data_IF_280111135357
#
_entry.id   IF_280111135357
#
_cell.length_a   1.000
_cell.length_b   1.000
_cell.length_c   1.000
_cell.angle_alpha   90.00
_cell.angle_beta   90.00
_cell.angle_gamma   90.00
#
_symmetry.space_group_name_H-M   'P 1'
#
loop_
_entity.id
_entity.type
_entity.pdbx_description
1 polymer ?
#
# COMPACT_ATOMS: atom_id res chain seq x y z
N UNK A 1 -3.05 -18.33 2.41
CA UNK A 1 -4.13 -18.40 0.71
C UNK A 1 -3.72 -17.37 0.30
N UNK A 2 -2.93 -17.87 -0.78
CA UNK A 2 -1.98 -16.69 -2.15
C UNK A 2 -2.87 -15.54 -2.29
N UNK A 3 -1.89 -14.33 -2.67
CA UNK A 3 -2.93 -13.34 -3.56
C UNK A 3 -2.18 -13.35 -4.18
N UNK A 4 -3.02 -13.27 -5.43
CA UNK A 4 -2.77 -13.76 -6.95
C UNK A 4 -2.71 -12.01 -7.67
N UNK A 5 -2.08 -11.94 -8.40
CA UNK A 5 -1.75 -10.22 -9.14
C UNK A 5 -3.29 -9.24 -9.85
N UNK A 6 -3.85 -10.63 -9.99
CA UNK A 6 -5.39 -10.12 -10.15
C UNK A 6 -6.16 -9.16 -9.06
N UNK A 7 -5.61 -9.77 -7.79
CA UNK A 7 -6.14 -9.16 -6.60
C UNK A 7 -5.56 -7.93 -6.22
N UNK A 8 -4.20 -7.79 -6.65
CA UNK A 8 -4.04 -6.59 -6.40
C UNK A 8 -4.01 -5.58 -7.13
N UNK A 9 -4.54 -6.06 -8.53
CA UNK A 9 -5.38 -4.67 -9.42
C UNK A 9 -6.47 -4.16 -8.95
N UNK A 10 -7.28 -5.05 -8.34
CA UNK A 10 -8.45 -4.75 -7.46
C UNK A 10 -8.23 -4.23 -6.13
N UNK A 11 -7.10 -4.45 -5.49
CA UNK A 11 -6.88 -3.58 -3.95
C UNK A 11 -6.15 -2.14 -4.12
N UNK A 12 -5.54 -2.31 -5.50
CA UNK A 12 -4.81 -0.82 -5.72
C UNK A 12 -6.42 -0.03 -6.02
N UNK A 13 -6.94 -0.36 -7.12
CA UNK A 13 -8.34 0.29 -7.59
C UNK A 13 -9.14 0.85 -6.15
N UNK A 14 -9.18 -0.31 -5.13
CA UNK A 14 -10.05 0.32 -3.93
C UNK A 14 -9.17 1.24 -3.26
N UNK A 15 -8.21 1.00 -2.93
CA UNK A 15 -6.70 2.16 -2.69
C UNK A 15 -6.93 3.26 -3.51
N UNK A 16 -7.15 3.36 -4.86
CA UNK A 16 -6.95 5.19 -5.17
C UNK A 16 -8.61 5.36 -5.02
N UNK A 17 -9.79 4.45 -5.04
CA UNK A 17 -11.34 4.88 -4.11
C UNK A 17 -11.10 5.86 -2.75
N UNK A 18 -10.23 5.02 -2.32
CA UNK A 18 -10.52 5.59 -0.87
C UNK A 18 -9.33 6.53 -0.56
N UNK A 19 -8.46 6.75 -1.50
CA UNK A 19 -7.88 8.37 -1.64
C UNK A 19 -8.83 9.54 -2.00
N UNK A 20 -9.58 9.11 -3.59
CA UNK A 20 -10.62 10.61 -3.68
C UNK A 20 -11.41 10.52 -2.95
N UNK A 21 -12.33 9.24 -2.65
CA UNK A 21 -13.20 9.54 -1.50
C UNK A 21 -13.24 10.32 -0.35
N UNK A 22 -11.89 10.30 0.27
CA UNK A 22 -11.75 11.04 1.40
C UNK A 22 -10.73 12.31 0.89
N UNK A 23 -10.77 12.37 -0.13
CA UNK A 23 -9.89 13.80 -0.73
C UNK A 23 -8.48 13.88 -0.08
N UNK A 24 -7.84 12.75 -0.27
CA UNK A 24 -5.89 12.61 0.40
C UNK A 24 -5.86 13.41 -0.67
N UNK A 25 -5.13 14.59 -0.14
CA UNK A 25 -4.37 15.08 -1.28
C UNK A 25 -2.93 15.52 -0.74
N UNK A 26 -2.65 15.36 0.55
CA UNK A 26 -1.61 15.76 1.49
C UNK A 26 -1.54 15.28 2.65
N UNK A 27 -0.23 14.78 3.17
CA UNK A 27 -0.44 14.47 4.72
C UNK A 27 -1.06 14.78 5.89
N UNK A 28 -1.72 16.11 5.82
CA UNK A 28 -2.65 16.65 6.61
C UNK A 28 -4.23 16.25 6.71
N UNK A 29 -4.69 15.58 5.42
CA UNK A 29 -5.64 15.00 5.21
C UNK A 29 -5.75 13.24 6.11
N UNK A 30 -4.33 13.01 6.33
CA UNK A 30 -4.10 11.88 7.18
C UNK A 30 -4.83 11.48 8.47
N UNK A 31 -4.21 12.85 9.00
CA UNK A 31 -4.57 13.24 10.38
C UNK A 31 -5.71 12.88 11.25
N UNK A 32 -6.93 13.32 10.65
CA UNK A 32 -8.42 12.85 10.93
C UNK A 32 -8.64 11.72 10.80
N UNK A 33 -7.93 10.67 10.13
CA UNK A 33 -8.09 9.43 9.79
C UNK A 33 -7.18 8.20 10.92
N UNK A 34 -6.57 8.89 11.16
CA UNK A 34 -5.45 8.18 12.32
C UNK A 34 -6.63 7.56 12.82
N UNK A 35 -6.26 6.28 13.16
CA UNK A 35 -6.53 4.96 14.33
C UNK A 35 -8.06 5.04 13.78
N UNK A 36 -8.50 5.18 12.94
CA UNK A 36 -10.03 4.91 12.25
C UNK A 36 -9.81 3.58 11.17
N UNK A 37 -10.64 2.63 11.36
CA UNK A 37 -11.40 1.88 10.16
C UNK A 37 -11.84 2.00 9.45
N UNK A 38 -11.98 1.85 8.03
CA UNK A 38 -12.64 2.22 6.65
C UNK A 38 -13.11 0.91 6.43
N UNK A 39 -14.12 0.28 6.68
CA UNK A 39 -14.88 -1.02 6.00
C UNK A 39 -14.58 -0.99 4.32
N UNK A 40 -14.22 -1.72 3.98
CA UNK A 40 -14.21 -1.77 2.46
C UNK A 40 -15.66 -3.31 1.69
N UNK A 41 -15.36 -4.40 2.75
CA UNK A 41 -16.33 -5.08 2.58
C UNK A 41 -16.27 -5.78 4.14
N UNK A 42 -17.04 -6.81 4.62
CA UNK A 42 -17.22 -7.72 5.48
C UNK A 42 -15.93 -8.78 6.43
N UNK A 43 -14.53 -8.41 5.45
CA UNK A 43 -13.27 -9.00 5.73
C UNK A 43 -12.11 -8.07 5.12
N UNK A 44 -12.85 -6.83 5.38
CA UNK A 44 -11.19 -5.61 4.50
C UNK A 44 -12.04 -4.04 4.90
N UNK A 45 -10.58 -3.59 4.85
CA UNK A 45 -11.02 -2.51 5.83
C UNK A 45 -9.31 -1.44 5.52
N UNK A 46 -9.45 -0.35 5.41
CA UNK A 46 -8.40 0.51 4.87
C UNK A 46 -7.76 1.34 6.34
N UNK A 47 -6.69 1.52 6.97
CA UNK A 47 -6.38 1.91 8.36
C UNK A 47 -5.23 2.85 8.33
N UNK A 48 -5.67 3.80 8.50
CA UNK A 48 -4.45 4.77 9.04
C UNK A 48 -3.63 4.70 9.90
N UNK A 49 -1.94 5.34 9.75
CA UNK A 49 -1.94 5.11 11.27
C UNK A 49 -0.36 5.79 11.28
N UNK A 50 -0.13 6.58 12.03
CA UNK A 50 1.06 7.01 12.45
C UNK A 50 2.12 5.84 13.01
N UNK A 51 3.29 5.59 11.88
CA UNK A 51 4.33 4.78 12.88
C UNK A 51 5.82 5.11 13.00
N UNK A 52 6.75 4.62 13.58
CA UNK A 52 7.83 4.91 13.76
C UNK A 52 8.43 4.25 12.12
N UNK A 53 9.74 5.18 11.85
CA UNK A 53 10.30 5.28 11.19
C UNK A 53 11.62 5.31 11.15
N UNK A 54 12.73 5.34 10.22
CA UNK A 54 14.07 5.73 10.40
C UNK A 54 14.47 7.21 11.06
N UNK A 55 15.85 6.97 11.36
CA UNK A 55 16.47 8.05 12.10
C UNK A 55 15.32 8.76 12.88
N UNK A 56 14.17 8.18 13.99
CA UNK A 56 14.12 8.67 14.86
C UNK A 56 12.32 10.19 14.53
N UNK A 57 11.98 9.86 12.88
CA UNK A 57 11.10 10.50 12.31
C UNK A 57 9.86 9.33 12.13
N UNK A 58 8.70 9.77 11.58
CA UNK A 58 7.48 8.96 11.91
C UNK A 58 7.05 8.82 10.08
N UNK A 59 6.05 8.49 10.05
CA UNK A 59 5.75 7.81 8.63
C UNK A 59 3.91 7.76 8.92
N UNK A 60 3.42 8.16 8.13
CA UNK A 60 2.02 8.19 7.79
C UNK A 60 1.87 6.38 7.16
N UNK A 61 1.32 5.77 7.43
CA UNK A 61 1.04 4.36 6.79
C UNK A 61 -0.56 4.00 6.79
N UNK A 62 -0.98 4.04 5.40
CA UNK A 62 -1.86 3.58 4.94
C UNK A 62 -2.04 2.23 4.53
N UNK A 63 -2.97 1.50 5.09
CA UNK A 63 -2.98 -0.33 4.71
C UNK A 63 -3.76 -0.38 4.71
N UNK A 64 -4.14 -1.04 3.48
CA UNK A 64 -5.35 -2.07 2.27
C UNK A 64 -4.82 -3.55 3.87
N UNK A 65 -5.84 -3.59 4.51
CA UNK A 65 -5.87 -5.00 5.53
C UNK A 65 -7.50 -5.89 5.04
N UNK A 66 -6.87 -7.08 5.34
CA UNK A 66 -7.94 -8.28 4.98
C UNK A 66 -7.55 -9.31 5.72
N UNK A 67 -8.70 -9.71 6.44
CA UNK A 67 -8.92 -10.47 7.87
C UNK A 67 -8.15 -11.95 7.17
N UNK A 68 -7.46 -12.75 8.16
CA UNK A 68 -6.69 -13.66 7.55
C UNK A 68 -6.31 -13.84 6.71
N UNK A 69 -5.94 -12.74 6.22
CA UNK A 69 -4.80 -12.48 5.19
C UNK A 69 -4.03 -11.45 5.14
N UNK A 70 -4.12 -10.23 5.97
CA UNK A 70 -2.85 -9.60 6.37
C UNK A 70 -3.44 -8.21 5.43
N UNK A 71 -1.64 -8.30 5.12
CA UNK A 71 -1.75 -6.39 4.51
C UNK A 71 -1.31 -6.64 3.15
N UNK A 72 -2.06 -7.30 1.97
CA UNK A 72 -1.71 -6.95 0.77
C UNK A 72 -1.42 -5.95 -0.11
N UNK A 73 -1.59 -4.61 0.34
CA UNK A 73 -0.85 -3.54 -0.03
C UNK A 73 -0.48 -2.48 0.77
N UNK A 74 0.43 -1.72 1.28
CA UNK A 74 0.62 -0.88 2.12
C UNK A 74 1.11 0.31 1.69
N UNK A 75 1.08 1.66 1.90
CA UNK A 75 1.71 2.83 1.36
C UNK A 75 2.60 3.80 2.97
N UNK A 76 3.59 3.80 2.98
CA UNK A 76 3.93 4.86 4.07
C UNK A 76 4.74 5.64 3.26
N UNK A 77 4.62 7.32 3.84
CA UNK A 77 4.70 8.17 3.63
C UNK A 77 5.39 9.34 4.63
N UNK A 78 6.73 9.36 4.30
CA UNK A 78 7.60 10.27 5.14
C UNK A 78 7.97 11.58 4.83
N UNK A 79 7.43 12.56 5.54
CA UNK A 79 7.78 13.71 4.89
C UNK A 79 9.27 14.12 5.58
N UNK A 80 9.65 14.34 6.41
CA UNK A 80 11.11 14.24 7.29
C UNK A 80 11.88 13.53 6.00
N UNK A 81 12.03 12.41 5.91
CA UNK A 81 12.88 11.66 4.99
C UNK A 81 13.02 11.97 3.50
N UNK A 82 11.79 12.63 3.29
CA UNK A 82 11.30 12.61 1.39
C UNK A 82 10.95 11.67 1.01
N UNK A 83 10.56 10.65 1.37
CA UNK A 83 10.17 9.00 0.76
C UNK A 83 8.82 8.79 0.98
N UNK A 84 8.36 8.43 -0.19
CA UNK A 84 6.92 7.19 -0.61
C UNK A 84 7.84 5.72 -0.63
N UNK A 85 6.90 5.03 0.36
CA UNK A 85 7.12 3.54 0.48
C UNK A 85 6.10 2.67 0.37
N UNK A 86 6.20 2.15 -1.15
CA UNK A 86 4.92 0.97 -1.15
C UNK A 86 5.27 -0.76 -0.67
N UNK A 87 5.20 -1.49 -0.03
CA UNK A 87 4.91 -2.65 0.10
C UNK A 87 3.53 -3.34 -0.14
N UNK A 88 3.84 -4.53 -1.55
CA UNK A 88 3.08 -5.51 -1.45
C UNK A 88 3.26 -6.93 -1.23
N UNK A 89 2.17 -7.84 -1.09
CA UNK A 89 1.98 -8.99 -1.23
C UNK A 89 1.94 -9.92 -2.13
N UNK A 90 1.95 -10.88 -3.11
CA UNK A 90 1.80 -11.99 -3.54
C UNK A 90 2.30 -12.63 -4.19
N UNK A 91 1.63 -13.70 -4.92
CA UNK A 91 1.80 -15.63 -5.12
C UNK A 91 3.59 -14.80 -6.57
N UNK A 92 3.05 -13.63 -6.88
CA UNK A 92 4.58 -13.44 -8.30
C UNK A 92 5.24 -12.21 -7.57
N UNK A 93 6.13 -12.35 -8.24
CA UNK A 93 6.95 -11.04 -8.03
C UNK A 93 6.20 -9.88 -8.58
N UNK A 94 6.40 -8.53 -8.39
CA UNK A 94 5.93 -7.63 -9.03
C UNK A 94 6.96 -6.79 -9.77
N UNK A 95 7.05 -6.72 -11.62
CA UNK A 95 7.99 -5.47 -11.66
C UNK A 95 8.64 -4.23 -11.26
N UNK A 96 9.55 -3.95 -10.94
CA UNK A 96 10.41 -2.56 -10.20
C UNK A 96 9.98 -2.97 -9.01
N UNK A 97 9.48 -4.00 -8.14
CA UNK A 97 9.59 -4.12 -6.60
C UNK A 97 10.71 -5.34 -6.16
N UNK A 98 11.30 -4.68 -4.98
CA UNK A 98 12.45 -5.75 -4.39
C UNK A 98 11.84 -6.97 -3.85
N UNK A 99 11.88 -8.02 -3.88
CA UNK A 99 11.82 -9.08 -3.19
C UNK A 99 12.70 -9.27 -1.93
N UNK A 100 11.76 -8.88 -0.66
CA UNK A 100 12.57 -9.07 0.62
C UNK A 100 12.73 -10.16 1.21
N UNK A 101 11.43 -10.78 0.97
CA UNK A 101 10.88 -11.95 2.03
C UNK A 101 9.90 -12.42 1.01
N UNK A 102 9.38 -13.99 1.93
CA UNK A 102 7.85 -14.60 2.04
C UNK A 102 7.09 -14.52 3.41
N UNK A 103 6.41 -14.02 3.25
CA UNK A 103 4.92 -14.06 4.38
C UNK A 103 5.24 -15.42 5.02
N UNK A 104 4.56 -15.53 6.27
CA UNK A 104 4.68 -16.64 7.53
C UNK A 104 3.64 -18.24 6.75
N UNK A 105 2.95 -18.07 5.63
CA UNK A 105 2.61 -18.57 4.92
C UNK A 105 3.33 -19.02 3.53
N UNK A 106 4.29 -18.96 3.27
CA UNK A 106 5.25 -19.16 2.46
C UNK A 106 4.49 -19.19 0.97
N UNK A 107 3.24 -18.49 0.83
CA UNK A 107 2.56 -18.10 0.07
C UNK A 107 2.69 -16.69 -1.46
N UNK A 108 2.86 -16.29 -0.36
CA UNK A 108 3.20 -14.86 -1.13
C UNK A 108 4.85 -14.32 -0.92
N UNK A 109 5.48 -13.79 -1.44
CA UNK A 109 6.22 -12.88 -1.75
C UNK A 109 6.27 -11.48 -0.96
N UNK A 110 7.03 -11.32 -0.31
CA UNK A 110 6.95 -9.88 0.57
C UNK A 110 7.76 -8.86 -0.27
N UNK A 111 7.07 -7.76 -1.06
CA UNK A 111 7.73 -6.96 -1.52
C UNK A 111 8.00 -5.50 -1.36
N UNK A 112 8.86 -4.40 -1.60
CA UNK A 112 8.81 -3.08 -1.42
C UNK A 112 9.53 -2.24 -2.53
N UNK A 113 8.96 -1.35 -2.59
CA UNK A 113 9.32 -0.15 -3.98
C UNK A 113 9.05 1.24 -2.83
N UNK A 114 10.26 2.01 -3.20
CA UNK A 114 10.61 3.44 -2.64
C UNK A 114 10.69 4.33 -3.77
N UNK A 115 10.17 5.12 -3.17
CA UNK A 115 10.27 6.26 -4.23
C UNK A 115 10.48 7.39 -3.71
N UNK A 116 11.49 8.47 -4.45
CA UNK A 116 11.82 9.49 -3.95
C UNK A 116 10.93 10.74 -3.28
N UNK A 117 10.46 11.75 -2.82
CA UNK A 117 9.08 12.33 -2.87
C UNK A 117 8.21 11.60 -1.91
N UNK A 118 7.86 12.62 -0.84
CA UNK A 118 6.07 12.44 -0.22
C UNK A 118 5.02 13.06 -0.92
N UNK A 119 4.97 12.74 -2.24
CA UNK A 119 3.74 13.22 -2.98
C UNK A 119 2.63 11.90 -3.38
N UNK A 120 1.27 12.56 -3.39
CA UNK A 120 0.53 12.16 -3.11
C UNK A 120 -0.40 11.70 -4.92
N UNK A 121 0.58 13.06 -5.41
CA UNK A 121 0.33 12.23 -7.09
C UNK A 121 1.30 10.56 -7.38
N UNK A 122 2.34 11.30 -6.58
CA UNK A 122 3.18 9.92 -6.66
C UNK A 122 2.52 8.57 -6.27
N UNK A 123 2.15 8.47 -5.42
CA UNK A 123 0.82 7.90 -4.61
C UNK A 123 0.13 7.03 -5.44
N UNK A 124 -0.60 7.87 -5.59
CA UNK A 124 -1.98 7.53 -7.35
C UNK A 124 -0.89 7.19 -8.82
N UNK A 125 0.07 7.11 -8.57
CA UNK A 125 0.45 7.35 -10.08
C UNK A 125 1.23 5.25 -9.77
N UNK A 126 1.49 5.60 -8.84
CA UNK A 126 2.41 3.74 -8.42
C UNK A 126 0.86 2.82 -8.17
N UNK A 127 -0.36 3.35 -7.64
CA UNK A 127 -1.24 2.64 -7.35
C UNK A 127 -1.84 2.26 -8.91
N UNK A 128 -1.85 3.07 -9.98
CA UNK A 128 -2.42 3.10 -11.45
C UNK A 128 -1.48 2.85 -11.99
N UNK A 129 0.16 2.18 -11.83
CA UNK A 129 0.69 0.92 -12.55
C UNK A 129 0.65 -0.01 -12.23
N UNK A 130 0.18 -0.31 -10.53
CA UNK A 130 -0.45 -1.72 -9.55
C UNK A 130 -1.66 -1.97 -10.56
N UNK A 131 -2.60 -1.08 -11.29
CA UNK A 131 -3.84 -1.46 -11.63
C UNK A 131 -3.73 -2.33 -13.43
N UNK A 132 -2.12 -2.74 -13.68
CA UNK A 132 -1.76 -2.97 -15.35
C UNK A 132 -0.88 -3.99 -15.18
N UNK A 133 -0.53 -4.45 -13.98
CA UNK A 133 0.46 -5.37 -13.66
C UNK A 133 0.22 -7.03 -14.89
N UNK A 134 -1.00 -7.14 -14.75
CA UNK A 134 -1.49 -8.53 -15.76
C UNK A 134 -1.58 -7.95 -17.23
N UNK A 135 -1.38 -7.02 -17.41
CA UNK A 135 -0.86 -6.38 -19.28
C UNK A 135 0.12 -6.73 -19.75
N UNK A 136 1.06 -6.96 -18.93
CA UNK A 136 2.68 -6.96 -18.80
C UNK A 136 2.74 -8.31 -19.78
N UNK A 137 2.98 -8.92 -20.96
CA UNK A 137 3.39 -9.92 -21.81
C UNK A 137 5.14 -10.05 -21.44
N UNK A 138 4.90 -11.18 -20.98
CA UNK A 138 6.29 -12.03 -21.26
C UNK A 138 6.08 -13.47 -21.98
#
# INVERSE_FOLDING_TARGET
MGIKLEEIEKFAQQFLGFLDDHFIDSTSCLVPLLGKKFPVNDESYFSVELRPSNMGTEAYTLSYIMDRRGIPIEASINRELDYTKFMIKATKEVREYETFGLDDTRENYVMCKELKGYSFEQVRKELRSLTAIVGGRT
#
